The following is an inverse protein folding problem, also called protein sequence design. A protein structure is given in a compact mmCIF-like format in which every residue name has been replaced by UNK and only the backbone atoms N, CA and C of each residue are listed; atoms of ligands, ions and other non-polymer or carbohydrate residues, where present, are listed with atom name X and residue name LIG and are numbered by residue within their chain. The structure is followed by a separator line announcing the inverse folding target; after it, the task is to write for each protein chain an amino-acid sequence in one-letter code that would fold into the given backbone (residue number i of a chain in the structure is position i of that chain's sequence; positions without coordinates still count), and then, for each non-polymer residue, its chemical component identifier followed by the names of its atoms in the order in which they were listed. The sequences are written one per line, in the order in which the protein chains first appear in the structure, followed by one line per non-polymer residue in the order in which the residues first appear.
data_IF_872704344117
#
_entry.id   IF_872704344117
#
_cell.length_a   1.000
_cell.length_b   1.000
_cell.length_c   1.000
_cell.angle_alpha   90.00
_cell.angle_beta   90.00
_cell.angle_gamma   90.00
#
_symmetry.space_group_name_H-M   'P 1'
#
loop_
_entity.id
_entity.type
_entity.pdbx_description
1 polymer ?
#
# COMPACT_ATOMS: atom_id res chain seq x y z
N UNK A 1 17.24 3.90 -9.77
CA UNK A 1 17.20 5.35 -9.69
C UNK A 1 17.11 6.39 -10.84
N UNK A 2 16.65 7.20 -11.23
CA UNK A 2 17.13 8.22 -11.93
C UNK A 2 16.72 7.74 -13.34
N UNK A 3 15.31 7.62 -14.01
CA UNK A 3 15.26 8.31 -15.45
C UNK A 3 13.65 8.66 -15.70
N UNK A 4 13.28 9.68 -15.02
CA UNK A 4 11.85 10.43 -15.58
C UNK A 4 12.94 11.46 -16.22
N UNK A 5 12.71 12.26 -17.61
CA UNK A 5 13.35 13.52 -17.96
C UNK A 5 12.66 14.22 -17.01
N UNK A 6 13.69 15.69 -16.62
CA UNK A 6 13.42 16.89 -16.05
C UNK A 6 13.04 16.84 -14.59
N UNK A 7 13.53 17.14 -13.92
CA UNK A 7 13.60 18.16 -12.61
C UNK A 7 12.53 18.15 -11.87
N UNK A 8 11.90 16.44 -11.72
CA UNK A 8 10.60 16.56 -10.61
C UNK A 8 11.16 15.28 -9.68
N UNK A 9 12.31 15.51 -8.45
CA UNK A 9 12.44 15.03 -7.57
C UNK A 9 11.90 15.15 -6.57
N UNK A 10 10.92 14.28 -6.28
CA UNK A 10 10.07 14.00 -4.66
C UNK A 10 11.40 13.20 -4.33
N UNK A 11 12.85 13.53 -4.11
CA UNK A 11 13.61 12.93 -2.99
C UNK A 11 14.96 13.79 -2.92
N UNK A 12 14.29 14.94 -3.64
CA UNK A 12 15.55 16.12 -3.54
C UNK A 12 14.43 17.19 -2.85
N UNK A 13 15.08 17.68 -1.45
CA UNK A 13 14.23 18.30 -0.84
C UNK A 13 15.22 19.38 -0.23
N UNK A 14 14.53 21.19 -0.24
CA UNK A 14 15.62 22.24 -0.18
C UNK A 14 15.71 22.22 1.61
N UNK A 15 14.02 22.13 2.18
CA UNK A 15 14.19 22.41 3.64
C UNK A 15 13.67 21.45 4.28
N UNK A 16 13.85 20.99 5.71
CA UNK A 16 13.97 19.96 6.01
C UNK A 16 11.99 19.89 6.52
N UNK A 17 11.39 20.19 6.54
CA UNK A 17 10.03 20.49 6.93
C UNK A 17 9.34 19.87 5.21
N UNK A 18 9.97 19.68 4.64
CA UNK A 18 9.40 19.29 3.41
C UNK A 18 9.77 18.07 3.08
N UNK A 19 10.30 17.21 4.13
CA UNK A 19 10.36 15.92 3.67
C UNK A 19 9.32 14.95 4.92
N UNK A 20 8.38 16.07 5.28
CA UNK A 20 7.33 15.50 6.34
C UNK A 20 6.38 14.77 5.41
N UNK A 21 5.79 13.70 5.79
CA UNK A 21 4.52 12.81 5.03
C UNK A 21 3.93 12.40 6.00
N UNK A 22 2.21 12.95 6.36
CA UNK A 22 1.77 12.27 7.23
C UNK A 22 0.55 10.95 6.57
N UNK A 23 0.18 10.03 7.44
CA UNK A 23 -1.02 9.05 6.97
C UNK A 23 -1.98 9.32 8.32
N UNK A 24 -3.12 9.57 7.76
CA UNK A 24 -3.88 8.81 8.78
C UNK A 24 -5.26 7.57 8.07
N UNK A 25 -5.26 6.80 8.40
CA UNK A 25 -5.93 5.03 8.69
C UNK A 25 -7.06 5.15 9.11
N UNK A 26 -8.55 4.80 9.09
CA UNK A 26 -9.02 4.11 9.87
C UNK A 26 -9.61 2.88 9.26
N UNK A 27 -9.12 1.47 10.30
CA UNK A 27 -8.99 0.06 9.49
C UNK A 27 -10.39 -0.41 9.99
N UNK A 28 -11.45 -0.66 9.67
CA UNK A 28 -12.57 -1.56 10.14
C UNK A 28 -12.64 -2.65 9.27
N UNK A 29 -12.52 -4.10 9.72
CA UNK A 29 -12.59 -5.39 9.57
C UNK A 29 -13.94 -5.77 10.19
N UNK A 30 -14.12 -6.74 9.50
CA UNK A 30 -15.06 -7.94 9.97
C UNK A 30 -14.79 -9.24 9.04
N UNK A 31 -15.42 -10.36 10.08
CA UNK A 31 -15.42 -11.58 9.41
C UNK A 31 -16.48 -11.83 9.08
N UNK A 32 -16.85 -12.83 7.76
CA UNK A 32 -18.34 -13.30 7.50
C UNK A 32 -18.07 -14.09 7.22
N UNK A 33 -18.16 -15.28 8.00
CA UNK A 33 -17.99 -16.64 8.23
C UNK A 33 -16.10 -16.93 7.92
N UNK A 34 -15.74 -17.65 6.78
CA UNK A 34 -14.63 -18.37 6.59
C UNK A 34 -13.74 -16.77 5.99
N UNK A 35 -14.79 -16.06 5.40
CA UNK A 35 -14.06 -14.67 4.54
C UNK A 35 -13.82 -13.57 5.94
N UNK A 36 -12.63 -12.49 5.44
CA UNK A 36 -12.51 -11.47 6.32
C UNK A 36 -12.32 -10.24 4.95
N UNK A 37 -13.10 -9.26 5.29
CA UNK A 37 -12.86 -8.36 4.84
C UNK A 37 -12.69 -6.95 6.00
N UNK A 38 -11.56 -6.19 5.13
CA UNK A 38 -11.60 -4.56 5.80
C UNK A 38 -11.53 -3.49 4.46
N UNK A 39 -11.88 -2.70 5.25
CA UNK A 39 -11.85 -1.06 4.61
C UNK A 39 -11.22 -0.44 4.93
N UNK A 40 -10.51 0.59 4.66
CA UNK A 40 -9.24 1.48 5.10
C UNK A 40 -9.49 2.90 4.45
N UNK A 41 -10.69 3.55 4.76
CA UNK A 41 -10.72 5.37 5.08
C UNK A 41 -9.24 5.76 4.97
N UNK A 42 -8.64 6.04 4.33
CA UNK A 42 -7.12 7.25 4.47
C UNK A 42 -7.54 8.21 3.90
N UNK A 43 -6.69 9.34 4.31
CA UNK A 43 -5.84 10.22 3.94
C UNK A 43 -4.29 10.43 4.36
N UNK A 44 -3.97 10.81 3.29
CA UNK A 44 -2.62 11.37 2.97
C UNK A 44 -2.14 12.53 3.00
N UNK A 45 -1.75 13.16 3.63
CA UNK A 45 -0.50 14.88 3.46
C UNK A 45 0.73 14.69 3.40
N UNK A 46 0.87 15.21 2.61
CA UNK A 46 2.83 15.46 2.00
C UNK A 46 2.99 17.03 1.81
N UNK A 47 3.90 17.40 2.42
CA UNK A 47 4.47 18.94 2.77
C UNK A 47 5.38 19.55 1.12
N UNK A 48 5.62 18.10 0.64
CA UNK A 48 6.06 18.37 -0.84
C UNK A 48 5.19 17.39 -2.13
N UNK A 49 4.72 18.33 -3.11
CA UNK A 49 4.94 17.62 -4.25
C UNK A 49 5.25 18.06 -5.14
N UNK A 50 5.39 17.54 -6.40
CA UNK A 50 5.83 17.84 -7.77
C UNK A 50 4.87 19.36 -8.06
N UNK A 51 6.37 20.45 -8.43
CA UNK A 51 5.77 22.00 -8.63
C UNK A 51 4.52 21.81 -9.59
N UNK A 52 3.49 22.57 -9.68
CA UNK A 52 2.29 22.74 -10.42
C UNK A 52 1.05 22.51 -9.72
N UNK A 53 -0.66 22.04 -9.89
CA UNK A 53 -1.45 21.75 -9.55
C UNK A 53 -1.33 20.21 -9.03
N UNK A 54 -0.41 19.83 -8.21
CA UNK A 54 -0.43 18.44 -8.05
C UNK A 54 -0.98 18.31 -6.08
N UNK A 55 -2.08 17.78 -5.78
CA UNK A 55 -2.63 17.50 -4.79
C UNK A 55 -1.54 17.29 -3.41
N UNK A 56 -1.73 17.69 -2.49
CA UNK A 56 -0.64 17.95 -1.00
C UNK A 56 -1.28 16.70 -0.15
N UNK A 57 -2.75 17.23 -0.01
CA UNK A 57 -3.83 15.98 0.63
C UNK A 57 -4.58 15.29 -0.36
N UNK A 58 -4.49 14.02 -0.11
CA UNK A 58 -5.25 12.88 -0.61
C UNK A 58 -6.20 12.18 0.06
N UNK A 59 -7.56 11.82 0.01
CA UNK A 59 -8.14 10.70 0.11
C UNK A 59 -8.30 9.82 -0.36
N UNK A 60 -8.21 8.37 -0.07
CA UNK A 60 -8.29 6.95 -0.53
C UNK A 60 -9.08 6.60 0.29
N UNK A 61 -9.78 5.77 0.04
CA UNK A 61 -10.19 3.95 0.05
C UNK A 61 -9.60 2.94 -0.21
N UNK A 62 -8.85 2.43 0.76
CA UNK A 62 -8.31 0.54 0.95
C UNK A 62 -9.28 -0.56 1.26
N UNK A 63 -9.43 -1.29 0.14
CA UNK A 63 -10.19 -2.57 0.59
C UNK A 63 -9.42 -3.82 0.84
N UNK A 64 -9.61 -4.40 1.66
CA UNK A 64 -8.79 -5.86 1.75
C UNK A 64 -9.39 -7.04 1.95
N UNK A 65 -9.23 -8.19 1.62
CA UNK A 65 -10.13 -9.30 1.42
C UNK A 65 -9.14 -10.09 2.18
N UNK A 66 -9.57 -10.95 3.02
CA UNK A 66 -8.82 -13.05 3.03
C UNK A 66 -9.82 -13.54 3.13
N UNK A 67 -9.08 -14.74 1.89
CA UNK A 67 -9.82 -15.95 1.87
C UNK A 67 -9.34 -17.00 2.36
N UNK A 68 -9.82 -18.03 2.55
CA UNK A 68 -9.22 -19.49 3.37
C UNK A 68 -9.34 -20.08 1.76
N UNK A 69 -8.03 -21.03 1.43
CA UNK A 69 -8.49 -22.22 0.48
C UNK A 69 -8.05 -23.56 1.72
N UNK A 70 -7.70 -23.47 2.43
CA UNK A 70 -7.02 -24.61 3.29
C UNK A 70 -7.50 -23.96 4.99
N UNK A 71 -7.51 -25.28 5.75
CA UNK A 71 -6.95 -24.45 7.41
C UNK A 71 -5.83 -23.84 7.37
N UNK A 72 -4.69 -23.43 6.42
CA UNK A 72 -3.39 -22.90 6.37
C UNK A 72 -2.74 -21.97 5.39
N UNK A 73 -3.96 -21.87 4.78
CA UNK A 73 -3.79 -21.71 3.22
C UNK A 73 -4.61 -20.67 2.98
N UNK A 74 -4.09 -19.17 3.12
CA UNK A 74 -5.20 -18.00 2.63
C UNK A 74 -4.92 -17.22 1.26
N UNK A 75 -5.40 -16.90 0.69
CA UNK A 75 -5.52 -15.93 -0.39
C UNK A 75 -5.74 -14.42 -0.13
N UNK A 76 -4.73 -13.52 0.01
CA UNK A 76 -4.77 -12.06 0.29
C UNK A 76 -5.19 -11.05 -0.90
N UNK A 77 -5.90 -10.02 -1.03
CA UNK A 77 -6.16 -9.21 -2.00
C UNK A 77 -6.40 -7.71 -1.27
N UNK A 78 -5.50 -6.84 -1.52
CA UNK A 78 -6.09 -5.37 -1.12
C UNK A 78 -5.82 -4.56 -2.27
N UNK A 79 -6.41 -3.10 -1.94
CA UNK A 79 -6.75 -2.28 -3.55
C UNK A 79 -6.91 -0.80 -2.58
N UNK A 80 -6.44 0.03 -3.27
CA UNK A 80 -6.45 1.45 -2.74
C UNK A 80 -6.65 2.06 -4.08
N UNK A 81 -8.14 3.15 -4.24
CA UNK A 81 -8.44 3.67 -4.99
C UNK A 81 -8.10 5.25 -4.03
N UNK A 82 -7.49 6.08 -5.18
CA UNK A 82 -7.15 7.67 -4.75
C UNK A 82 -7.59 8.48 -4.88
N UNK A 83 -9.01 9.51 -4.53
CA UNK A 83 -9.84 10.30 -4.84
C UNK A 83 -8.63 11.48 -4.93
N UNK A 84 -8.00 11.79 -6.56
CA UNK A 84 -7.50 12.87 -6.85
C UNK A 84 -8.54 14.20 -7.65
N UNK A 85 -8.00 14.52 -7.63
CA UNK A 85 -8.87 16.39 -8.21
C UNK A 85 -8.57 15.99 -9.96
N UNK A 86 -9.11 16.16 -10.56
CA UNK A 86 -8.91 16.39 -12.27
C UNK A 86 -7.92 17.02 -13.10
N UNK A 87 -7.56 18.08 -12.06
CA UNK A 87 -6.15 19.11 -12.70
C UNK A 87 -5.22 18.55 -12.12
N UNK A 88 -4.96 18.09 -10.86
CA UNK A 88 -3.66 17.10 -10.52
C UNK A 88 -3.46 15.84 -11.50
N UNK A 89 -4.38 14.87 -11.94
CA UNK A 89 -4.94 14.26 -12.66
C UNK A 89 -4.06 14.48 -14.09
N UNK A 90 -4.58 15.94 -14.73
CA UNK A 90 -4.74 15.79 -15.89
C UNK A 90 -3.36 16.46 -16.57
N UNK A 91 -2.67 17.19 -15.12
CA UNK A 91 -1.40 17.79 -15.26
C UNK A 91 -0.43 16.40 -15.06
N UNK A 92 -0.63 15.83 -14.27
CA UNK A 92 0.52 14.68 -14.54
C UNK A 92 0.33 13.91 -15.49
N UNK A 93 -0.63 13.24 -16.17
CA UNK A 93 -0.74 13.14 -17.38
C UNK A 93 -0.29 13.44 -18.78
N UNK A 94 -0.47 15.26 -18.45
CA UNK A 94 0.70 16.41 -19.11
C UNK A 94 1.42 16.24 -19.67
N UNK A 95 2.78 15.45 -18.28
CA UNK A 95 3.96 15.15 -17.86
C UNK A 95 3.93 13.52 -18.33
N UNK A 96 3.48 12.78 -18.54
CA UNK A 96 3.57 11.48 -19.10
C UNK A 96 3.22 10.64 -17.54
N UNK A 97 2.85 10.93 -16.63
CA UNK A 97 2.66 10.43 -15.46
C UNK A 97 1.82 9.72 -15.32
N UNK A 98 1.33 8.53 -15.85
CA UNK A 98 -0.02 7.87 -15.81
C UNK A 98 0.17 7.13 -14.25
N UNK A 99 -1.33 7.68 -13.61
CA UNK A 99 -1.55 7.21 -11.91
C UNK A 99 -2.57 5.99 -12.23
N UNK A 100 -2.05 4.93 -11.57
CA UNK A 100 -2.99 3.62 -11.51
C UNK A 100 -3.17 3.57 -9.53
N UNK A 101 -4.26 2.44 -9.64
CA UNK A 101 -4.70 2.16 -8.30
C UNK A 101 -3.44 1.00 -7.79
N UNK A 102 -3.07 0.82 -6.48
CA UNK A 102 -2.77 -0.21 -6.22
C UNK A 102 -3.33 -1.32 -6.34
N UNK A 103 -2.61 -1.99 -6.69
CA UNK A 103 -3.47 -3.77 -6.80
C UNK A 103 -2.53 -4.31 -6.21
N UNK A 104 -2.37 -5.32 -4.83
CA UNK A 104 -1.84 -6.63 -4.13
C UNK A 104 -3.00 -7.89 -4.36
N UNK A 105 -2.01 -8.82 -4.72
CA UNK A 105 -2.65 -10.33 -4.40
C UNK A 105 -1.65 -11.07 -3.47
N UNK A 106 -1.51 -11.87 -2.68
CA UNK A 106 -0.80 -12.68 -1.90
C UNK A 106 -1.42 -14.38 -1.38
N UNK A 107 -0.92 -14.75 -1.31
CA UNK A 107 -0.61 -16.40 -0.70
C UNK A 107 0.02 -16.01 0.63
N UNK A 108 -0.86 -16.57 2.11
CA UNK A 108 -0.36 -16.71 3.78
C UNK A 108 -0.60 -18.04 3.28
N UNK A 109 0.51 -18.68 4.11
CA UNK A 109 0.88 -19.96 4.89
C UNK A 109 1.18 -20.23 6.30
N UNK A 110 0.47 -20.48 7.05
CA UNK A 110 0.41 -20.11 8.36
C UNK A 110 0.65 -21.90 8.63
N UNK A 111 1.74 -22.19 9.36
CA UNK A 111 2.11 -23.10 10.01
C UNK A 111 2.13 -23.10 11.50
N UNK A 112 3.09 -24.17 12.20
CA UNK A 112 2.76 -24.07 13.94
C UNK A 112 3.91 -23.45 13.99
N UNK A 113 3.91 -21.87 14.21
CA UNK A 113 4.47 -21.30 15.06
C UNK A 113 4.92 -19.85 13.80
N UNK A 114 5.13 -19.91 12.32
CA UNK A 114 5.83 -19.71 11.27
C UNK A 114 4.22 -18.84 10.41
N UNK A 115 3.99 -17.69 10.18
CA UNK A 115 3.35 -17.20 8.93
C UNK A 115 4.01 -16.62 7.45
N UNK A 116 3.79 -17.12 6.77
CA UNK A 116 4.71 -17.10 5.62
C UNK A 116 3.71 -16.35 4.71
N UNK A 117 4.28 -15.13 4.54
CA UNK A 117 3.20 -14.16 3.25
C UNK A 117 4.41 -13.77 2.18
N UNK A 118 3.61 -14.18 1.05
CA UNK A 118 4.13 -13.75 -0.28
C UNK A 118 3.07 -13.14 -1.10
N UNK A 119 3.42 -11.88 -1.43
CA UNK A 119 2.38 -10.77 -2.28
C UNK A 119 2.82 -9.90 -3.36
N UNK A 120 2.21 -9.89 -4.44
CA UNK A 120 2.25 -8.96 -5.51
C UNK A 120 1.90 -8.40 -5.59
N UNK A 121 2.37 -7.15 -5.98
CA UNK A 121 1.86 -5.65 -6.33
C UNK A 121 2.30 -5.02 -7.50
N UNK A 122 1.29 -4.20 -8.30
CA UNK A 122 1.63 -2.79 -8.94
C UNK A 122 2.38 -1.85 -8.00
N UNK A 123 2.06 -1.51 -6.87
CA UNK A 123 2.77 -0.18 -6.31
C UNK A 123 4.20 -0.70 -5.56
N UNK A 124 5.20 0.42 -6.24
CA UNK A 124 6.48 0.18 -5.97
C UNK A 124 6.86 0.41 -4.52
N UNK A 125 5.96 1.02 -3.78
CA UNK A 125 6.29 1.39 -2.19
C UNK A 125 5.57 0.74 -1.60
N UNK A 126 6.25 0.34 -0.27
CA UNK A 126 5.69 -0.35 0.93
C UNK A 126 4.85 0.49 1.87
N UNK A 127 4.93 1.90 1.88
CA UNK A 127 4.62 2.68 2.43
C UNK A 127 3.25 3.69 1.78
N UNK A 128 1.99 3.96 2.74
CA UNK A 128 1.00 4.56 2.16
C UNK A 128 1.16 5.53 1.67
N UNK A 129 1.85 6.53 2.52
CA UNK A 129 2.27 7.85 2.05
C UNK A 129 3.09 7.92 0.48
N UNK A 130 3.50 7.00 0.11
CA UNK A 130 4.56 7.12 -1.49
C UNK A 130 3.56 5.87 -2.35
N UNK A 131 2.93 5.05 -1.80
CA UNK A 131 2.19 4.29 -3.17
C UNK A 131 0.52 4.75 -3.29
N UNK A 132 -0.21 5.46 -2.36
CA UNK A 132 -1.24 6.33 -2.54
C UNK A 132 -0.96 7.31 -3.63
N UNK A 133 -0.28 7.92 -3.08
CA UNK A 133 0.02 9.54 -4.49
C UNK A 133 0.64 9.02 -5.47
N UNK A 134 2.08 8.12 -5.49
CA UNK A 134 2.96 7.20 -6.81
C UNK A 134 2.72 6.12 -7.08
N UNK A 135 1.26 5.46 -7.22
CA UNK A 135 1.39 4.77 -8.13
C UNK A 135 1.16 4.47 -10.14
N UNK A 136 2.21 3.94 -10.37
CA UNK A 136 2.68 4.52 -12.24
C UNK A 136 2.68 3.20 -13.08
N UNK A 137 2.73 1.89 -12.26
CA UNK A 137 3.15 1.10 -12.27
C UNK A 137 1.76 0.16 -12.69
N UNK A 138 1.50 -0.60 -13.94
CA UNK A 138 0.31 -1.42 -14.14
C UNK A 138 0.63 -2.79 -14.29
N UNK A 139 -0.34 -3.47 -13.84
CA UNK A 139 -0.23 -4.74 -13.65
C UNK A 139 -0.38 -5.26 -15.48
N UNK A 140 -1.47 -4.53 -16.38
CA UNK A 140 -1.38 -5.14 -17.72
C UNK A 140 -0.20 -5.21 -18.74
N UNK A 141 0.89 -4.09 -18.25
CA UNK A 141 2.34 -3.81 -18.46
C UNK A 141 2.92 -5.05 -18.16
N UNK A 142 3.16 -6.18 -17.14
CA UNK A 142 3.52 -7.02 -16.01
C UNK A 142 4.49 -6.67 -15.03
N UNK A 143 4.23 -4.95 -14.92
CA UNK A 143 4.78 -3.94 -13.57
C UNK A 143 4.80 -4.57 -12.44
N UNK A 144 4.66 -5.55 -11.75
CA UNK A 144 4.47 -6.04 -10.50
C UNK A 144 5.92 -6.39 -9.99
N UNK A 145 5.60 -6.40 -8.72
CA UNK A 145 7.04 -6.66 -7.47
C UNK A 145 6.32 -7.79 -6.57
N UNK A 146 7.11 -8.61 -6.20
CA UNK A 146 6.50 -9.59 -5.59
C UNK A 146 7.32 -8.97 -4.14
N UNK A 147 6.98 -9.55 -2.98
CA UNK A 147 7.79 -9.52 -1.78
C UNK A 147 7.29 -10.47 -0.73
N UNK A 148 8.01 -11.04 0.48
CA UNK A 148 8.42 -11.98 1.33
C UNK A 148 8.65 -11.68 2.46
N UNK A 149 7.42 -12.34 3.21
CA UNK A 149 7.49 -11.86 4.51
C UNK A 149 7.45 -13.20 5.45
N UNK A 150 8.28 -13.46 6.75
CA UNK A 150 8.00 -14.61 7.63
C UNK A 150 7.90 -13.39 9.23
N UNK A 151 6.53 -13.28 9.45
CA UNK A 151 5.86 -13.10 10.75
C UNK A 151 5.86 -14.66 11.84
N UNK A 152 7.04 -14.54 12.66
CA UNK A 152 7.03 -15.35 14.00
C UNK A 152 6.92 -14.53 15.61
N UNK A 153 5.27 -15.52 16.73
CA UNK A 153 5.32 -14.80 17.54
C UNK A 153 6.65 -16.07 18.90
N UNK A 154 7.10 -14.56 19.28
CA UNK A 154 7.69 -15.93 20.86
C UNK A 154 7.17 -15.23 21.72
N UNK A 155 6.90 -16.72 22.77
CA UNK A 155 6.56 -16.91 23.71
C UNK A 155 7.79 -16.52 24.57
N UNK A 156 8.02 -15.64 25.63
CA UNK A 156 8.89 -15.32 25.91
C UNK A 156 8.99 -15.64 27.69
N UNK A 157 8.26 -15.61 28.04
CA UNK A 157 7.30 -16.14 29.39
C UNK A 157 6.98 -17.67 28.99
N UNK A 158 7.08 -18.73 29.90
CA UNK A 158 5.82 -19.82 29.54
C UNK A 158 5.00 -19.36 31.15
N UNK A 159 3.60 -19.29 30.87
CA UNK A 159 2.70 -19.19 31.64
C UNK A 159 2.69 -20.27 32.18
N UNK A 160 3.12 -20.60 33.72
CA UNK A 160 2.57 -21.98 34.84
C UNK A 160 1.34 -21.75 34.85
N UNK A 161 0.26 -21.93 33.95
CA UNK A 161 -1.30 -22.32 34.66
C UNK A 161 -1.35 -23.95 33.92
N UNK A 162 -1.33 -24.56 35.12
CA UNK A 162 -2.26 -25.98 35.65
C UNK A 162 -2.21 -27.13 35.16
N UNK A 163 -1.21 -27.98 35.11
CA UNK A 163 -1.47 -29.45 35.39
C UNK A 163 -2.50 -30.17 36.15
#
# INVERSE_FOLDING_TARGET
MDSIGGSYKESSFEDFSERFSEVVQVMIARRFGNVSLQLSPTYVYTNYVVPGPDDRNLFALGAGVRLPLSKKIFIIADYFHTFRSKQSTDYLKSHNIHLYDALGVGIEIVTQGHVFHMNFTNARSILENRFIPRTYTSWGDGQYRWGFTIARDFQIFRDQKNK
#
